data_IF_841490460064
#
_entry.id   IF_841490460064
#
_cell.length_a   1.000
_cell.length_b   1.000
_cell.length_c   1.000
_cell.angle_alpha   90.00
_cell.angle_beta   90.00
_cell.angle_gamma   90.00
#
_symmetry.space_group_name_H-M   'P 1'
#
loop_
_entity.id
_entity.type
_entity.pdbx_description
1 polymer ?
#
# COMPACT_ATOMS: atom_id res chain seq x y z
N UNK A 1 8.75 2.76 18.75
CA UNK A 1 8.89 3.17 17.33
C UNK A 1 9.42 2.31 16.69
N UNK A 2 9.79 1.60 15.64
CA UNK A 2 10.24 0.99 14.50
C UNK A 2 10.20 1.88 12.98
N UNK A 3 10.89 1.88 11.97
CA UNK A 3 11.16 2.34 10.82
C UNK A 3 12.13 1.20 10.13
N UNK A 4 11.53 0.58 8.78
CA UNK A 4 12.24 -0.88 8.12
C UNK A 4 12.20 0.71 6.49
N UNK A 5 13.29 0.84 6.11
CA UNK A 5 13.44 1.26 4.41
C UNK A 5 14.03 0.48 3.37
N UNK A 6 13.40 0.08 2.68
CA UNK A 6 14.31 -1.28 1.49
C UNK A 6 14.62 -0.31 0.74
N UNK A 7 15.81 -0.58 -0.09
CA UNK A 7 16.97 0.69 -0.68
C UNK A 7 17.12 -0.73 -1.97
N UNK A 8 16.72 -0.04 -3.46
CA UNK A 8 17.54 -0.75 -4.17
C UNK A 8 18.90 -0.50 -4.55
N UNK A 9 19.48 -1.25 -5.62
CA UNK A 9 20.99 -1.30 -5.92
C UNK A 9 21.71 -0.08 -5.86
N UNK A 10 20.73 0.76 -6.44
CA UNK A 10 21.02 2.14 -6.96
C UNK A 10 20.99 3.24 -6.01
N UNK A 11 20.01 2.57 -4.80
CA UNK A 11 20.22 3.57 -3.76
C UNK A 11 18.75 4.37 -3.55
N UNK A 12 17.98 4.08 -4.63
CA UNK A 12 16.54 4.59 -4.67
C UNK A 12 15.67 3.80 -3.54
N UNK A 13 14.97 4.59 -2.85
CA UNK A 13 14.02 3.88 -1.84
C UNK A 13 12.91 3.64 -2.66
N UNK A 14 12.81 2.06 -2.57
CA UNK A 14 11.44 1.16 -2.61
C UNK A 14 10.24 1.14 -1.93
N UNK A 15 10.36 0.71 -0.73
CA UNK A 15 9.40 0.88 0.42
C UNK A 15 9.77 1.26 1.84
N UNK A 16 8.76 1.62 2.53
CA UNK A 16 8.77 1.85 3.86
C UNK A 16 7.54 1.11 4.92
N UNK A 17 8.75 0.30 5.60
CA UNK A 17 7.58 -0.08 6.67
C UNK A 17 7.51 0.93 8.17
N UNK A 18 6.84 1.16 8.49
CA UNK A 18 6.23 2.09 9.99
C UNK A 18 5.58 1.28 11.39
N UNK A 19 5.99 0.98 12.67
CA UNK A 19 5.38 1.09 13.33
C UNK A 19 5.77 2.40 14.64
N UNK A 20 4.30 2.43 15.07
CA UNK A 20 4.13 3.59 15.74
C UNK A 20 3.26 3.43 16.52
N UNK A 21 2.38 4.42 17.34
CA UNK A 21 1.26 4.72 18.16
C UNK A 21 0.84 6.03 18.15
N UNK A 22 1.17 6.55 17.41
CA UNK A 22 0.15 7.89 16.82
C UNK A 22 0.77 7.85 15.26
N UNK A 23 -0.04 7.88 14.16
CA UNK A 23 -0.37 8.24 12.56
C UNK A 23 -1.23 9.11 12.43
N UNK A 24 -0.67 9.90 11.95
CA UNK A 24 -2.08 11.06 11.16
C UNK A 24 -2.10 10.42 9.69
N UNK A 25 -3.21 10.99 9.08
CA UNK A 25 -3.68 10.53 7.68
C UNK A 25 -4.52 11.53 7.54
N UNK A 26 -4.37 12.31 5.91
CA UNK A 26 -5.05 13.39 5.50
C UNK A 26 -5.64 12.63 4.86
N UNK A 27 -7.42 12.55 4.14
CA UNK A 27 -7.40 12.13 3.27
C UNK A 27 -8.07 13.72 2.54
N UNK A 28 -8.18 13.24 1.08
CA UNK A 28 -9.12 14.14 0.08
C UNK A 28 -9.65 13.39 -0.95
N UNK A 29 -10.96 13.66 -1.36
CA UNK A 29 -11.52 12.91 -2.38
C UNK A 29 -10.55 12.40 -3.32
N UNK A 30 -11.19 11.44 -3.69
CA UNK A 30 -10.66 10.49 -4.85
C UNK A 30 -11.47 9.47 -6.04
N UNK A 31 -11.22 9.46 -7.12
CA UNK A 31 -11.75 8.33 -7.97
C UNK A 31 -10.93 7.18 -8.21
N UNK A 32 -11.14 6.19 -7.48
CA UNK A 32 -10.29 5.28 -7.17
C UNK A 32 -10.81 3.87 -8.48
N UNK A 33 -9.39 2.78 -8.72
CA UNK A 33 -9.32 1.70 -9.68
C UNK A 33 -8.80 1.13 -8.98
N UNK A 34 -9.32 -0.19 -8.45
CA UNK A 34 -8.58 -1.15 -7.68
C UNK A 34 -8.06 -2.07 -8.97
N UNK A 35 -6.69 -2.77 -8.75
CA UNK A 35 -6.20 -3.35 -9.59
C UNK A 35 -6.17 -4.71 -9.06
N UNK A 36 -5.77 -4.76 -7.49
CA UNK A 36 -5.74 -5.95 -6.87
C UNK A 36 -5.88 -5.82 -5.58
N UNK A 37 -6.22 -6.50 -4.43
CA UNK A 37 -6.50 -6.72 -2.92
C UNK A 37 -6.78 -7.98 -2.37
N UNK A 38 -5.64 -8.58 -1.77
CA UNK A 38 -5.56 -9.93 -1.25
C UNK A 38 -5.62 -9.64 0.12
N UNK A 39 -6.33 -10.77 0.77
CA UNK A 39 -5.99 -10.43 2.74
C UNK A 39 -4.47 -10.78 2.80
N UNK A 40 -3.40 -9.94 3.84
CA UNK A 40 -2.37 -11.03 4.14
C UNK A 40 -2.77 -11.74 5.73
N UNK A 41 -1.94 -12.64 5.19
CA UNK A 41 -2.08 -13.99 6.20
C UNK A 41 -1.72 -13.99 7.28
N UNK A 42 -0.17 -12.91 7.49
CA UNK A 42 0.38 -13.10 9.25
C UNK A 42 0.12 -12.01 9.51
N UNK A 43 -1.28 -11.36 9.44
CA UNK A 43 -1.79 -10.14 10.37
C UNK A 43 -3.69 -10.42 10.23
N UNK A 44 -3.95 -11.68 10.04
CA UNK A 44 -5.28 -11.86 10.17
C UNK A 44 -6.05 -12.22 11.55
N UNK A 45 -5.08 -12.18 12.62
CA UNK A 45 -5.21 -12.57 13.53
C UNK A 45 -5.08 -10.46 14.54
N UNK A 46 -4.89 -9.87 13.90
CA UNK A 46 -4.77 -8.18 14.29
C UNK A 46 -6.46 -7.97 14.47
N UNK A 47 -6.89 -6.60 15.27
CA UNK A 47 -7.96 -5.90 15.10
C UNK A 47 -8.39 -5.70 13.70
N UNK A 48 -10.05 -5.91 13.78
CA UNK A 48 -10.65 -5.35 12.37
C UNK A 48 -10.55 -3.65 12.00
N UNK A 49 -10.46 -3.82 11.22
CA UNK A 49 -10.87 -4.47 9.49
C UNK A 49 -9.49 -5.10 8.94
N UNK A 50 -9.60 -6.73 8.92
CA UNK A 50 -8.38 -7.43 8.43
C UNK A 50 -7.60 -6.43 7.11
N UNK A 51 -6.78 -6.92 7.52
CA UNK A 51 -5.22 -6.12 6.88
C UNK A 51 -5.18 -6.74 5.54
N UNK A 52 -5.15 -6.05 4.05
CA UNK A 52 -5.04 -6.58 2.73
C UNK A 52 -3.70 -5.60 2.17
N UNK A 53 -3.08 -6.77 1.32
CA UNK A 53 -2.55 -6.17 0.55
C UNK A 53 -3.11 -5.49 -0.43
N UNK A 54 -2.90 -4.04 -1.34
CA UNK A 54 -3.58 -3.48 -2.11
C UNK A 54 -2.73 -3.16 -2.88
N UNK A 55 -3.50 -2.98 -4.92
CA UNK A 55 -2.96 -2.19 -5.33
C UNK A 55 -3.67 -1.67 -6.19
N UNK A 56 -3.73 -0.41 -6.28
CA UNK A 56 -4.64 0.93 -6.90
C UNK A 56 -3.94 2.03 -7.48
N UNK A 57 -4.94 2.68 -8.15
CA UNK A 57 -4.67 4.14 -8.39
C UNK A 57 -6.20 4.90 -8.02
N UNK A 58 -5.44 6.06 -7.38
CA UNK A 58 -6.57 7.25 -6.97
C UNK A 58 -6.45 8.24 -7.76
N UNK A 59 -7.09 8.68 -8.72
CA UNK A 59 -7.86 9.89 -9.41
C UNK A 59 -7.82 11.00 -8.37
N UNK A 60 -6.71 12.16 -8.83
CA UNK A 60 -7.10 13.45 -7.93
C UNK A 60 -6.87 14.79 -8.93
N UNK A 61 -8.60 15.21 -9.22
CA UNK A 61 -8.40 16.10 -10.38
C UNK A 61 -7.83 15.87 -11.80
N UNK A 62 -8.06 14.17 -12.29
CA UNK A 62 -7.58 13.60 -13.39
C UNK A 62 -5.74 13.40 -13.29
N UNK A 63 -5.62 13.50 -12.08
CA UNK A 63 -3.59 13.23 -12.07
C UNK A 63 -3.96 12.18 -11.15
N UNK A 64 -3.02 11.02 -12.02
CA UNK A 64 -3.52 9.26 -11.39
C UNK A 64 -2.30 9.27 -10.35
N UNK A 65 -2.72 8.72 -9.17
CA UNK A 65 -1.81 8.33 -8.24
C UNK A 65 -1.71 6.64 -7.68
N UNK A 66 -0.81 6.39 -8.49
CA UNK A 66 -0.38 4.97 -7.99
C UNK A 66 -0.15 4.52 -6.92
N UNK A 67 -0.87 3.23 -6.27
CA UNK A 67 -0.24 2.63 -4.56
C UNK A 67 -0.03 1.61 -4.72
N UNK A 68 0.42 1.32 -3.42
CA UNK A 68 0.88 -0.54 -3.49
C UNK A 68 1.31 -0.24 -1.85
N UNK A 69 0.03 -0.60 -1.01
CA UNK A 69 0.55 -0.23 0.38
C UNK A 69 -0.50 -2.08 1.03
N UNK A 70 -0.46 -1.57 2.34
CA UNK A 70 -1.07 -2.29 3.31
C UNK A 70 -2.48 -1.25 3.61
N UNK A 71 -3.55 -2.21 3.20
CA UNK A 71 -5.08 -1.12 3.81
C UNK A 71 -5.99 -1.80 4.74
N UNK A 72 -6.69 -0.96 5.76
CA UNK A 72 -7.48 -1.48 6.66
C UNK A 72 -8.99 -2.32 5.96
N UNK A 73 -8.99 -3.53 5.07
CA UNK A 73 -9.86 -3.93 4.41
C UNK A 73 -9.43 -4.06 3.21
N UNK A 74 -10.29 -4.52 2.26
CA UNK A 74 -9.94 -4.46 0.65
C UNK A 74 -10.58 -2.82 0.41
N UNK A 75 -9.55 -2.22 -0.17
CA UNK A 75 -10.32 -0.64 -0.80
C UNK A 75 -11.87 -0.92 -1.73
N UNK A 76 -12.09 0.20 -1.64
CA UNK A 76 -13.44 -0.10 -2.19
C UNK A 76 -13.27 0.94 -3.89
N UNK A 77 -13.84 0.55 -4.82
CA UNK A 77 -13.62 1.35 -6.15
C UNK A 77 -15.02 2.47 -6.20
N UNK A 78 -14.38 3.88 -7.02
CA UNK A 78 -15.18 4.44 -7.50
C UNK A 78 -15.22 5.87 -6.26
N UNK A 79 -16.30 7.27 -6.50
CA UNK A 79 -15.46 7.80 -5.62
C UNK A 79 -15.72 7.77 -4.11
N UNK A 80 -14.72 7.70 -3.82
CA UNK A 80 -14.54 7.44 -2.20
C UNK A 80 -13.10 8.82 -1.55
N UNK A 81 -13.39 8.46 0.10
CA UNK A 81 -12.23 9.27 0.38
C UNK A 81 -10.87 8.37 0.48
N UNK A 82 -9.55 9.34 -0.01
CA UNK A 82 -8.46 8.82 0.04
C UNK A 82 -7.84 7.86 1.62
N UNK A 83 -7.39 6.69 1.07
CA UNK A 83 -6.65 5.60 2.01
C UNK A 83 -5.76 5.98 2.98
N UNK A 84 -5.42 6.21 4.25
CA UNK A 84 -4.21 6.57 5.01
C UNK A 84 -3.46 5.09 5.08
N UNK A 85 -3.74 4.15 5.03
CA UNK A 85 -3.22 2.36 5.08
C UNK A 85 -3.01 2.51 6.55
N UNK A 86 -3.47 3.11 7.35
CA UNK A 86 -3.00 2.96 8.92
C UNK A 86 -3.67 1.27 8.91
N UNK A 87 -3.09 0.89 9.95
CA UNK A 87 -3.34 -0.57 10.33
C UNK A 87 -3.11 -1.07 11.85
N UNK A 88 -4.02 -1.68 12.25
CA UNK A 88 -4.13 -1.73 13.97
C UNK A 88 -3.26 -2.83 14.06
N UNK A 89 -2.22 -2.67 14.91
CA UNK A 89 -1.17 -4.41 15.50
C UNK A 89 -1.25 -4.09 16.72
N UNK A 90 -1.79 -5.20 17.25
CA UNK A 90 -1.58 -5.24 18.76
C UNK A 90 -2.51 -3.56 19.49
N UNK A 91 -1.49 -2.86 20.45
CA UNK A 91 -1.78 -1.37 20.85
C UNK A 91 -0.87 -0.11 19.92
N UNK A 92 -0.24 -1.01 18.72
CA UNK A 92 0.09 -0.27 17.61
C UNK A 92 -0.30 0.07 16.09
N UNK A 93 -0.01 0.84 15.41
CA UNK A 93 -0.38 1.28 13.82
C UNK A 93 0.86 0.70 13.10
N UNK A 94 0.29 0.25 12.36
CA UNK A 94 1.70 -0.52 11.10
C UNK A 94 0.63 0.58 9.53
N UNK A 95 1.97 1.03 9.34
CA UNK A 95 1.94 1.18 7.51
C UNK A 95 3.26 1.23 6.80
N UNK A 96 2.67 0.18 5.79
CA UNK A 96 3.75 -0.64 4.89
C UNK A 96 3.59 -0.15 3.24
N UNK A 97 3.97 0.70 2.63
CA UNK A 97 3.83 1.29 1.25
C UNK A 97 5.16 1.00 0.79
N UNK A 98 4.79 1.04 -0.66
CA UNK A 98 5.93 1.14 -2.03
C UNK A 98 5.84 2.67 -2.02
N UNK A 99 7.05 2.79 -2.34
CA UNK A 99 7.71 4.49 -2.78
C UNK A 99 7.41 4.31 -4.62
N UNK A 100 6.56 5.25 -4.81
CA UNK A 100 6.77 5.73 -5.98
C UNK A 100 7.38 7.06 -6.51
N UNK A 101 8.07 7.37 -7.21
CA UNK A 101 8.29 8.47 -7.92
C UNK A 101 7.90 8.79 -8.96
N UNK A 102 7.25 9.92 -8.80
CA UNK A 102 6.75 11.10 -10.27
C UNK A 102 6.08 10.06 -11.36
N UNK A 103 5.30 9.90 -10.74
CA UNK A 103 3.56 9.27 -11.91
C UNK A 103 4.44 8.15 -12.58
N UNK A 104 4.97 6.10 -11.73
CA UNK A 104 5.45 5.51 -12.60
C UNK A 104 5.39 4.99 -13.72
N UNK A 105 3.79 5.23 -13.96
CA UNK A 105 3.48 4.38 -14.62
C UNK A 105 2.57 5.29 -16.26
N UNK A 106 2.59 5.26 -17.61
CA UNK A 106 1.99 5.68 -18.49
C UNK A 106 0.59 5.36 -18.74
N UNK A 107 0.35 4.26 -17.90
CA UNK A 107 -1.32 4.02 -17.74
C UNK A 107 -1.40 2.74 -17.12
N UNK A 108 -2.53 2.59 -16.51
CA UNK A 108 -3.10 1.67 -15.61
C UNK A 108 -2.58 0.08 -16.49
N UNK A 109 -2.81 -0.16 -17.69
CA UNK A 109 -2.60 -1.21 -18.44
C UNK A 109 -1.03 -1.41 -17.92
N UNK A 110 -0.01 -0.10 -17.74
CA UNK A 110 1.19 -0.69 -17.29
C UNK A 110 1.52 -0.38 -16.54
N UNK A 111 0.53 0.02 -15.34
CA UNK A 111 1.03 -0.20 -13.86
C UNK A 111 0.48 -1.87 -13.45
N UNK A 112 -0.70 -2.14 -14.75
CA UNK A 112 -0.38 -3.93 -13.75
C UNK A 112 0.22 -4.90 -14.89
N UNK A 113 1.01 -4.72 -15.78
CA UNK A 113 2.24 -5.23 -16.37
C UNK A 113 3.35 -5.19 -15.71
N UNK A 114 3.96 -3.78 -15.27
CA UNK A 114 4.50 -3.78 -14.00
C UNK A 114 4.52 -4.97 -12.91
N UNK A 115 3.04 -4.62 -12.36
CA UNK A 115 3.21 -5.70 -11.23
C UNK A 115 3.40 -7.38 -11.36
N UNK A 116 3.11 -7.26 -12.95
CA UNK A 116 3.12 -9.11 -12.88
C UNK A 116 4.50 -9.15 -13.47
N UNK A 117 5.46 -8.04 -13.25
CA UNK A 117 6.66 -8.42 -13.66
C UNK A 117 7.51 -8.75 -12.24
N UNK A 118 9.06 -8.74 -12.48
CA UNK A 118 10.02 -9.27 -11.39
C UNK A 118 9.71 -8.35 -10.19
N UNK A 119 10.11 -7.16 -10.30
CA UNK A 119 10.14 -5.86 -9.22
C UNK A 119 8.42 -6.05 -8.74
N UNK A 120 7.61 -6.05 -8.88
CA UNK A 120 6.07 -5.62 -8.98
C UNK A 120 5.98 -7.07 -7.45
N UNK A 121 6.38 -8.49 -8.31
CA UNK A 121 6.03 -9.24 -7.76
C UNK A 121 7.04 -9.92 -6.50
N UNK A 122 8.28 -9.29 -6.23
CA UNK A 122 8.98 -9.08 -5.59
C UNK A 122 8.22 -8.24 -3.97
N UNK A 123 7.85 -7.26 -4.70
CA UNK A 123 7.32 -6.33 -3.49
C UNK A 123 5.57 -6.44 -3.29
N UNK A 124 5.39 -7.35 -3.93
CA UNK A 124 4.49 -7.63 -3.15
C UNK A 124 4.38 -8.81 -2.59
N UNK A 125 5.31 -9.61 -2.95
CA UNK A 125 6.03 -10.72 -1.57
C UNK A 125 6.34 -10.17 -0.68
N UNK A 126 6.81 -9.04 -0.81
CA UNK A 126 7.41 -8.48 0.54
C UNK A 126 6.45 -8.07 1.87
N UNK A 127 5.30 -7.44 1.16
CA UNK A 127 4.38 -6.60 1.52
C UNK A 127 3.37 -8.31 2.33
N UNK A 128 3.29 -9.18 1.63
CA UNK A 128 2.72 -10.03 1.73
C UNK A 128 2.99 -11.49 3.00
N UNK A 129 4.29 -11.04 3.28
CA UNK A 129 4.74 -11.90 4.09
C UNK A 129 5.14 -11.10 5.42
N UNK A 130 4.97 -9.95 5.61
CA UNK A 130 4.65 -9.15 6.66
C UNK A 130 3.26 -9.91 7.79
N UNK A 131 4.16 -10.00 8.80
CA UNK A 131 3.12 -10.71 10.39
C UNK A 131 3.40 -10.09 11.61
N UNK A 132 2.28 -10.47 12.46
CA UNK A 132 2.80 -9.98 13.53
C UNK A 132 1.96 -10.93 14.81
N UNK A 133 2.85 -11.48 15.40
CA UNK A 133 2.76 -12.46 16.57
C UNK A 133 2.63 -12.08 18.01
#
# INVERSE_FOLDING_TARGET
>A
MGTATLYDATGQRQAEIYTGVIADGVSSPVTRTVFESVPVPGLQGQPEPAAHYSFYVDNVNDIPRYRMHLTPGAPIAGAEMGLPGLIRIGERILIAEVTFIDNPFASDDAAKAWLAGEEGQALKALMMSISYS
#
